data_IF_688461480076
#
_entry.id   IF_688461480076
#
_cell.length_a   1.000
_cell.length_b   1.000
_cell.length_c   1.000
_cell.angle_alpha   90.00
_cell.angle_beta   90.00
_cell.angle_gamma   90.00
#
_symmetry.space_group_name_H-M   'P 1'
#
loop_
_entity.id
_entity.type
_entity.pdbx_description
1 polymer ?
#
# COMPACT_ATOMS: atom_id res chain seq x y z
N UNK A 1 -26.49 18.19 -16.52
CA UNK A 1 -25.57 16.76 -17.09
C UNK A 1 -25.43 15.52 -16.37
N UNK A 2 -25.98 15.00 -15.11
CA UNK A 2 -25.46 14.04 -14.47
C UNK A 2 -24.92 13.22 -14.61
N UNK A 3 -23.68 12.99 -14.63
CA UNK A 3 -22.42 12.47 -15.19
C UNK A 3 -22.92 11.00 -14.64
N UNK A 4 -23.15 10.05 -15.18
CA UNK A 4 -23.80 9.02 -14.43
C UNK A 4 -22.73 7.75 -14.27
N UNK A 5 -21.97 8.02 -12.84
CA UNK A 5 -21.50 7.53 -12.72
C UNK A 5 -21.01 6.18 -12.72
N UNK A 6 -20.31 5.28 -13.72
CA UNK A 6 -20.67 3.99 -14.60
C UNK A 6 -19.47 3.13 -13.23
N UNK A 7 -20.58 2.09 -12.34
CA UNK A 7 -20.13 1.73 -11.56
C UNK A 7 -21.61 0.56 -10.82
N UNK A 8 -21.08 -0.05 -10.17
CA UNK A 8 -22.33 -0.51 -9.12
C UNK A 8 -22.63 0.40 -7.80
N UNK A 9 -23.68 0.85 -7.86
CA UNK A 9 -24.22 1.93 -7.27
C UNK A 9 -23.72 1.98 -5.66
N UNK A 10 -24.29 0.63 -5.64
CA UNK A 10 -24.44 -0.05 -3.84
C UNK A 10 -22.63 0.06 -3.36
N UNK A 11 -22.16 -0.43 -4.01
CA UNK A 11 -20.60 -0.62 -3.79
C UNK A 11 -20.17 0.95 -3.67
N UNK A 12 -20.34 2.04 -4.02
CA UNK A 12 -20.19 3.01 -4.13
C UNK A 12 -20.77 3.82 -2.70
N UNK A 13 -21.79 3.70 -2.52
CA UNK A 13 -22.60 4.11 -1.46
C UNK A 13 -22.28 3.58 -0.04
N UNK A 14 -21.88 2.24 -0.27
CA UNK A 14 -21.81 1.73 0.91
C UNK A 14 -19.78 2.03 1.61
N UNK A 15 -19.57 2.48 0.47
CA UNK A 15 -17.51 2.66 0.78
C UNK A 15 -17.83 4.28 1.13
N UNK A 16 -18.48 5.16 0.71
CA UNK A 16 -18.43 6.39 0.40
C UNK A 16 -18.43 7.20 1.90
N UNK A 17 -19.44 6.49 3.22
CA UNK A 17 -19.47 7.17 4.47
C UNK A 17 -17.37 6.86 5.14
N UNK A 18 -16.64 6.15 4.57
CA UNK A 18 -15.48 5.76 5.18
C UNK A 18 -14.59 7.04 4.37
N UNK A 19 -14.99 7.53 3.74
CA UNK A 19 -14.16 8.49 2.61
C UNK A 19 -14.82 10.27 3.32
N UNK A 20 -14.14 10.74 4.27
CA UNK A 20 -15.10 11.93 4.76
C UNK A 20 -14.23 13.25 4.07
N UNK A 21 -13.27 13.01 3.95
CA UNK A 21 -12.19 14.23 3.59
C UNK A 21 -12.42 14.77 2.29
N UNK A 22 -11.99 16.08 1.94
CA UNK A 22 -12.30 16.40 0.91
C UNK A 22 -11.08 16.26 -0.73
N UNK A 23 -12.04 15.99 -1.73
CA UNK A 23 -11.15 14.86 -3.00
C UNK A 23 -10.77 13.19 -2.22
N UNK A 24 -11.51 12.32 -1.58
CA UNK A 24 -11.58 11.54 -0.55
C UNK A 24 -11.90 10.00 -1.89
N UNK A 25 -12.52 10.80 -2.92
CA UNK A 25 -13.52 9.89 -3.70
C UNK A 25 -13.43 10.56 -5.02
N UNK A 26 -12.39 9.90 -6.00
CA UNK A 26 -12.04 10.11 -7.13
C UNK A 26 -13.13 9.42 -8.00
N UNK A 27 -13.58 9.61 -9.30
CA UNK A 27 -14.02 8.83 -10.60
C UNK A 27 -13.32 9.35 -11.34
N UNK A 28 -13.46 8.82 -12.25
CA UNK A 28 -12.56 8.84 -13.79
C UNK A 28 -12.43 7.78 -14.77
N UNK A 29 -12.78 8.09 -15.84
CA UNK A 29 -12.86 7.34 -17.22
C UNK A 29 -11.35 7.59 -18.43
N UNK A 30 -11.34 6.61 -18.85
CA UNK A 30 -10.40 6.54 -19.94
C UNK A 30 -10.91 6.89 -21.44
N UNK A 31 -10.73 7.74 -21.98
CA UNK A 31 -10.81 7.53 -23.26
C UNK A 31 -11.30 5.95 -24.26
N UNK A 32 -10.72 4.80 -23.72
CA UNK A 32 -11.48 3.44 -24.08
C UNK A 32 -12.45 3.47 -23.09
N UNK A 33 -13.35 4.08 -22.33
CA UNK A 33 -14.76 3.94 -21.73
C UNK A 33 -14.30 2.94 -20.53
N UNK A 34 -13.03 2.61 -20.03
CA UNK A 34 -12.95 2.12 -19.01
C UNK A 34 -12.96 3.08 -17.49
N UNK A 35 -13.83 2.48 -16.49
CA UNK A 35 -13.95 3.31 -15.27
C UNK A 35 -12.98 2.88 -14.14
N UNK A 36 -12.46 3.84 -13.76
CA UNK A 36 -11.65 3.69 -12.41
C UNK A 36 -11.99 4.14 -10.89
N UNK A 37 -12.72 3.82 -10.04
CA UNK A 37 -13.05 4.17 -8.59
C UNK A 37 -11.68 4.43 -8.29
N UNK A 38 -11.66 5.57 -7.14
CA UNK A 38 -10.76 5.78 -6.17
C UNK A 38 -10.93 6.05 -4.76
N UNK A 39 -10.65 5.95 -3.80
CA UNK A 39 -11.55 5.95 -2.27
C UNK A 39 -10.36 6.12 -1.55
N UNK A 40 -10.33 7.37 -1.55
CA UNK A 40 -8.89 7.20 -0.03
C UNK A 40 -9.69 7.22 1.61
N UNK A 41 -9.69 6.36 2.05
CA UNK A 41 -10.08 5.76 3.58
C UNK A 41 -9.85 7.07 4.35
N UNK A 42 -10.42 7.20 5.70
CA UNK A 42 -10.11 8.22 6.65
C UNK A 42 -9.35 7.78 7.67
N UNK A 43 -9.69 6.18 7.50
CA UNK A 43 -8.71 5.52 8.72
C UNK A 43 -8.16 4.20 8.08
N UNK A 44 -7.25 3.74 8.61
CA UNK A 44 -7.12 2.14 8.16
C UNK A 44 -7.69 1.00 9.00
N UNK A 45 -8.55 1.41 9.81
CA UNK A 45 -9.62 0.56 10.26
C UNK A 45 -10.68 0.06 9.59
N UNK A 46 -11.07 0.85 8.76
CA UNK A 46 -12.07 0.85 7.82
C UNK A 46 -12.09 0.06 6.28
N UNK A 47 -10.74 -0.16 6.40
CA UNK A 47 -10.35 -0.95 5.22
C UNK A 47 -10.86 -2.30 5.06
N UNK A 48 -11.36 -3.57 6.75
CA UNK A 48 -11.67 -4.59 6.29
C UNK A 48 -13.56 -4.33 6.02
N UNK A 49 -14.02 -3.16 6.60
CA UNK A 49 -15.69 -3.22 6.36
C UNK A 49 -15.63 -2.79 4.86
N UNK A 50 -15.17 -1.73 4.19
CA UNK A 50 -14.85 -1.67 2.83
C UNK A 50 -14.73 -2.41 1.92
N UNK A 51 -13.49 -3.46 2.23
CA UNK A 51 -13.17 -4.87 1.34
C UNK A 51 -14.07 -5.80 1.53
N UNK A 52 -15.16 -5.75 2.83
CA UNK A 52 -16.54 -6.66 2.87
C UNK A 52 -17.02 -6.55 1.98
N UNK A 53 -17.70 -4.90 2.15
CA UNK A 53 -18.48 -4.64 0.64
C UNK A 53 -18.59 -5.48 -0.97
N UNK A 54 -16.75 -4.77 -0.97
CA UNK A 54 -16.55 -5.52 -2.30
C UNK A 54 -16.45 -7.16 -2.12
N UNK A 55 -15.94 -7.48 -1.43
CA UNK A 55 -15.73 -9.16 -0.86
C UNK A 55 -17.55 -9.58 -1.36
N UNK A 56 -18.47 -8.59 -0.74
CA UNK A 56 -20.13 -9.28 -0.88
C UNK A 56 -20.48 -8.88 -2.26
N UNK A 57 -20.05 -8.15 -2.49
CA UNK A 57 -20.46 -7.54 -4.58
C UNK A 57 -20.00 -8.78 -5.67
N UNK A 58 -18.59 -9.45 -4.96
CA UNK A 58 -17.96 -10.78 -5.90
C UNK A 58 -17.24 -10.31 -6.64
N UNK A 59 -16.46 -9.17 -6.26
CA UNK A 59 -15.02 -8.60 -6.76
C UNK A 59 -14.03 -9.41 -6.16
N UNK A 60 -12.79 -8.94 -6.89
CA UNK A 60 -11.25 -9.89 -6.61
C UNK A 60 -10.55 -8.58 -6.59
N UNK A 61 -9.54 -8.99 -5.41
CA UNK A 61 -8.17 -8.56 -5.29
C UNK A 61 -7.35 -8.33 -6.58
N UNK A 62 -7.05 -7.97 -7.10
CA UNK A 62 -6.32 -7.64 -8.74
C UNK A 62 -4.84 -7.41 -8.22
N UNK A 63 -4.36 -6.73 -7.33
CA UNK A 63 -3.17 -6.23 -6.64
C UNK A 63 -3.17 -5.47 -5.61
N UNK A 64 -1.95 -5.14 -4.33
CA UNK A 64 -1.34 -4.25 -3.44
C UNK A 64 -0.55 -3.69 -3.67
N UNK A 65 -0.52 -2.66 -3.60
CA UNK A 65 0.44 -1.48 -3.58
C UNK A 65 1.06 -0.82 -2.48
N UNK A 66 2.44 -0.72 -2.04
CA UNK A 66 2.48 -0.25 -0.81
C UNK A 66 3.67 0.91 -1.52
N UNK A 67 3.61 2.77 -1.10
CA UNK A 67 4.55 3.63 -1.31
C UNK A 67 4.95 4.50 0.01
N UNK A 68 6.05 5.09 -0.51
CA UNK A 68 6.37 6.34 0.95
C UNK A 68 6.20 7.60 0.18
N UNK A 69 4.87 8.17 0.51
CA UNK A 69 4.77 9.54 0.52
C UNK A 69 6.06 10.75 0.71
N UNK A 70 7.28 10.97 -0.08
CA UNK A 70 7.88 11.72 0.82
C UNK A 70 7.69 13.15 0.81
N UNK A 71 7.15 13.31 2.37
CA UNK A 71 7.02 14.61 2.85
C UNK A 71 8.37 14.67 3.80
N UNK A 72 8.29 16.10 3.69
CA UNK A 72 9.90 16.71 4.36
C UNK A 72 10.17 16.42 5.74
N UNK A 73 9.03 16.55 6.81
CA UNK A 73 8.94 16.08 7.98
C UNK A 73 9.10 14.91 8.69
N UNK A 74 8.18 13.91 7.54
CA UNK A 74 7.43 12.76 8.54
C UNK A 74 7.43 11.66 7.36
N UNK A 75 7.71 10.53 7.94
CA UNK A 75 7.34 9.46 6.85
C UNK A 75 6.10 8.87 6.82
N UNK A 76 5.46 9.15 6.06
CA UNK A 76 4.04 8.67 5.66
C UNK A 76 4.24 7.93 4.23
N UNK A 77 3.50 6.48 4.73
CA UNK A 77 3.39 5.42 3.83
C UNK A 77 1.96 5.40 3.50
N UNK A 78 1.93 4.70 2.22
CA UNK A 78 0.52 4.76 1.40
C UNK A 78 0.24 3.07 1.21
N UNK A 79 -0.49 2.64 1.33
CA UNK A 79 -1.33 1.18 0.67
C UNK A 79 -2.57 1.15 -0.37
N UNK A 80 -2.23 1.12 -1.55
CA UNK A 80 -3.97 0.96 -2.33
C UNK A 80 -4.15 -0.05 -2.65
N UNK A 81 -5.48 -0.81 -2.42
CA UNK A 81 -5.54 -2.15 -2.74
C UNK A 81 -6.23 -1.76 -4.18
N UNK A 82 -6.05 -2.58 -4.98
CA UNK A 82 -6.87 -2.35 -6.49
C UNK A 82 -7.87 -3.79 -6.80
N UNK A 83 -9.50 -3.31 -6.45
CA UNK A 83 -9.72 -4.48 -6.50
C UNK A 83 -10.68 -4.39 -8.02
N UNK A 84 -10.99 -5.65 -8.66
CA UNK A 84 -11.84 -5.55 -10.21
C UNK A 84 -13.55 -6.44 -9.97
N UNK A 85 -14.11 -5.59 -10.57
CA UNK A 85 -16.02 -6.07 -10.06
C UNK A 85 -16.40 -5.87 -11.65
N UNK A 86 -16.95 -6.46 -12.06
CA UNK A 86 -17.80 -6.82 -13.68
C UNK A 86 -16.73 -5.67 -14.80
N UNK A 87 -15.40 -5.36 -15.13
CA UNK A 87 -14.60 -4.80 -15.78
C UNK A 87 -14.10 -3.52 -15.49
N UNK A 88 -14.65 -2.92 -14.06
CA UNK A 88 -14.82 -2.06 -13.60
C UNK A 88 -13.48 -1.80 -12.19
N UNK A 89 -12.78 -0.98 -12.46
CA UNK A 89 -11.62 -1.08 -10.99
C UNK A 89 -11.68 0.26 -9.89
N UNK A 90 -11.87 -0.49 -8.79
CA UNK A 90 -12.09 0.01 -7.30
C UNK A 90 -11.01 0.34 -6.66
N UNK A 91 -10.31 1.22 -6.22
CA UNK A 91 -8.92 1.08 -5.49
C UNK A 91 -9.05 1.58 -4.49
N UNK A 92 -8.79 1.08 -3.11
CA UNK A 92 -8.94 1.38 -1.65
C UNK A 92 -7.62 2.10 -1.04
N UNK A 93 -7.61 3.25 -0.94
CA UNK A 93 -5.98 4.00 -0.25
C UNK A 93 -5.92 4.07 1.02
N UNK A 94 -5.81 3.41 1.80
CA UNK A 94 -5.23 3.99 3.39
C UNK A 94 -3.94 4.85 3.78
N UNK A 95 -3.90 5.71 4.49
CA UNK A 95 -2.83 6.02 4.69
C UNK A 95 -2.17 5.87 6.07
N UNK A 96 -1.37 5.59 6.70
CA UNK A 96 -0.28 5.27 7.76
C UNK A 96 0.88 6.31 8.12
N UNK A 97 0.40 6.83 9.42
CA UNK A 97 0.85 8.26 10.04
C UNK A 97 1.21 7.48 11.36
N UNK A 98 1.81 8.24 12.33
CA UNK A 98 2.49 8.17 13.52
C UNK A 98 0.75 7.96 14.40
N UNK A 99 -0.16 8.33 13.85
CA UNK A 99 -1.62 7.77 14.85
C UNK A 99 -2.10 6.22 14.70
N UNK A 100 -2.05 6.40 13.39
CA UNK A 100 -2.06 4.86 12.77
C UNK A 100 -1.17 4.85 12.47
N UNK A 101 -0.49 3.80 12.71
CA UNK A 101 0.65 2.95 12.08
C UNK A 101 0.74 2.05 11.34
N UNK A 102 -0.85 1.26 11.68
CA UNK A 102 -0.58 -0.13 11.32
C UNK A 102 -1.99 -0.65 10.46
N UNK A 103 -1.91 -1.73 8.95
CA UNK A 103 -3.10 -2.20 8.57
C UNK A 103 -4.00 -3.30 9.06
N UNK A 104 -5.37 -3.31 8.82
CA UNK A 104 -5.58 -4.38 9.04
C UNK A 104 -5.95 -5.59 8.06
N UNK A 105 -5.67 -6.95 8.23
CA UNK A 105 -5.49 -8.05 6.95
C UNK A 105 -6.53 -7.76 6.79
N UNK A 106 -6.81 -8.05 5.54
CA UNK A 106 -7.99 -8.70 4.73
C UNK A 106 -7.59 -9.94 4.06
N UNK A 107 -6.61 -10.56 4.98
CA UNK A 107 -6.43 -11.90 4.65
C UNK A 107 -8.11 -12.89 4.60
N UNK A 108 -8.55 -12.70 5.56
CA UNK A 108 -9.78 -13.47 5.88
C UNK A 108 -10.89 -13.57 4.94
N UNK A 109 -10.72 -12.37 4.12
CA UNK A 109 -11.85 -12.13 3.33
C UNK A 109 -11.09 -11.99 1.89
N UNK A 110 -10.11 -11.83 1.61
CA UNK A 110 -9.72 -12.22 0.33
C UNK A 110 -8.08 -12.88 0.86
N UNK A 111 -8.19 -14.40 0.30
CA UNK A 111 -6.96 -15.29 0.55
C UNK A 111 -5.62 -15.35 -0.21
N UNK A 112 -5.85 -14.44 -1.78
CA UNK A 112 -4.90 -14.05 -2.41
C UNK A 112 -3.89 -12.95 -1.39
N UNK A 113 -4.64 -12.07 -0.59
CA UNK A 113 -4.12 -10.92 0.12
C UNK A 113 -2.88 -11.65 1.07
N UNK A 114 -2.74 -12.79 1.40
CA UNK A 114 -1.74 -13.22 2.24
C UNK A 114 -0.44 -12.97 1.63
N UNK A 115 0.02 -13.30 0.25
CA UNK A 115 1.05 -12.80 -0.30
C UNK A 115 1.87 -11.01 -0.25
N UNK A 116 0.66 -10.44 -0.72
CA UNK A 116 0.82 -9.21 -0.86
C UNK A 116 1.05 -8.37 0.20
N UNK A 117 0.35 -8.63 1.66
CA UNK A 117 0.00 -8.24 2.67
C UNK A 117 1.05 -8.42 3.24
N UNK A 118 2.26 -10.15 3.29
CA UNK A 118 3.85 -10.14 3.89
C UNK A 118 4.58 -9.57 2.99
N UNK A 119 4.85 -9.25 1.23
CA UNK A 119 5.61 -8.74 0.57
C UNK A 119 5.74 -7.49 1.12
N UNK A 120 5.02 -6.66 1.42
CA UNK A 120 4.69 -5.39 2.01
C UNK A 120 5.12 -4.87 3.23
N UNK A 121 4.89 -5.73 4.44
CA UNK A 121 5.65 -6.12 5.71
C UNK A 121 7.23 -6.48 5.79
N UNK A 122 7.87 -6.78 4.61
CA UNK A 122 8.99 -7.37 4.34
C UNK A 122 9.66 -5.81 3.68
N UNK A 123 9.40 -5.38 2.56
CA UNK A 123 9.67 -4.59 1.31
C UNK A 123 9.76 -3.17 1.87
N UNK A 124 8.61 -2.73 3.26
CA UNK A 124 8.66 -1.46 3.18
C UNK A 124 8.33 -1.76 5.23
N UNK A 125 8.53 -2.46 5.45
CA UNK A 125 8.50 -2.74 7.27
C UNK A 125 6.35 -2.57 7.66
N UNK A 126 5.95 -1.90 6.72
CA UNK A 126 4.26 -1.99 6.86
C UNK A 126 3.61 -3.23 7.88
N UNK A 127 3.43 -2.59 9.11
CA UNK A 127 2.39 -3.35 10.33
C UNK A 127 1.58 -3.94 10.19
N UNK A 128 1.08 -4.89 9.78
CA UNK A 128 -0.33 -5.45 9.43
C UNK A 128 -0.75 -6.27 10.28
N UNK A 129 -1.74 -5.72 11.16
CA UNK A 129 -2.83 -6.88 12.53
C UNK A 129 -3.38 -7.61 12.02
N UNK A 130 -4.03 -8.65 12.60
CA UNK A 130 -4.63 -9.85 12.45
C UNK A 130 -4.36 -11.02 11.43
N UNK A 131 -3.29 -10.40 10.27
CA UNK A 131 -2.57 -11.47 9.36
C UNK A 131 -2.12 -12.85 10.23
N UNK A 132 -3.17 -13.86 9.27
CA UNK A 132 -2.66 -15.48 10.14
C UNK A 132 -1.64 -15.76 9.70
N UNK A 133 -1.04 -15.51 9.00
CA UNK A 133 0.75 -15.68 8.61
C UNK A 133 1.83 -14.94 8.51
N UNK A 134 2.45 -14.24 9.50
CA UNK A 134 2.85 -12.93 9.37
C UNK A 134 4.48 -13.50 9.27
N UNK A 135 4.90 -14.13 8.63
CA UNK A 135 6.05 -14.61 8.37
C UNK A 135 6.86 -14.29 7.27
N UNK A 136 7.89 -13.63 7.03
CA UNK A 136 8.39 -13.05 5.62
C UNK A 136 8.31 -14.17 4.78
N UNK A 137 8.18 -13.37 3.61
CA UNK A 137 7.95 -13.89 2.30
C UNK A 137 9.27 -14.59 1.18
N UNK A 138 9.93 -13.65 1.18
CA UNK A 138 11.29 -14.19 0.07
C UNK A 138 12.54 -13.41 0.20
N UNK A 139 12.71 -12.24 1.21
CA UNK A 139 13.89 -12.45 2.00
C UNK A 139 14.28 -13.09 2.50
N UNK A 140 16.64 -13.22 2.39
CA UNK A 140 17.03 -13.32 3.33
C UNK A 140 16.61 -13.01 4.73
N UNK A 141 16.77 -14.04 5.83
CA UNK A 141 16.72 -13.37 7.28
C UNK A 141 17.70 -12.70 7.76
N UNK A 142 18.90 -12.29 6.89
CA UNK A 142 19.95 -12.39 7.15
C UNK A 142 19.99 -10.71 6.85
N UNK A 143 18.88 -9.86 5.96
CA UNK A 143 18.05 -8.78 5.62
C UNK A 143 17.33 -8.03 6.50
N UNK A 144 17.72 -7.13 7.17
CA UNK A 144 17.08 -5.80 7.02
C UNK A 144 15.71 -5.75 6.67
N UNK A 145 14.09 -5.82 7.13
CA UNK A 145 13.21 -5.52 6.97
C UNK A 145 13.01 -3.98 6.39
N UNK A 146 12.43 -3.26 5.37
CA UNK A 146 11.99 -2.11 5.13
C UNK A 146 12.84 -1.57 4.16
N UNK A 147 13.94 -2.57 3.55
CA UNK A 147 14.96 -2.41 2.62
C UNK A 147 14.61 -0.74 1.54
N UNK A 148 13.50 -1.06 1.34
CA UNK A 148 12.80 0.26 0.62
C UNK A 148 12.63 1.32 0.52
N UNK A 149 12.35 1.42 2.02
CA UNK A 149 12.56 2.63 3.03
C UNK A 149 13.86 3.42 2.55
N UNK A 150 14.97 2.80 2.95
CA UNK A 150 16.42 2.99 2.86
C UNK A 150 16.72 3.08 1.69
N UNK A 151 16.23 4.34 0.39
CA UNK A 151 16.49 4.42 -0.58
C UNK A 151 18.00 4.79 -0.79
N UNK A 152 18.55 3.72 -1.01
CA UNK A 152 19.87 4.59 -1.62
C UNK A 152 19.98 4.63 -2.90
N UNK A 153 20.46 6.14 -3.19
CA UNK A 153 20.49 6.90 -4.60
C UNK A 153 20.93 5.86 -5.38
N UNK A 154 20.89 5.37 -6.86
CA UNK A 154 21.43 5.12 -7.76
C UNK A 154 22.77 5.73 -8.06
N UNK A 155 22.83 6.55 -7.94
CA UNK A 155 24.04 7.69 -7.63
C UNK A 155 25.09 7.46 -7.41
N UNK A 156 24.53 7.35 -5.45
CA UNK A 156 25.33 6.58 -4.79
C UNK A 156 25.70 5.32 -4.67
N UNK A 157 24.95 4.28 -5.30
CA UNK A 157 25.10 2.81 -5.67
C UNK A 157 26.34 2.68 -6.79
N UNK A 158 26.17 3.39 -7.85
CA UNK A 158 26.99 3.33 -8.85
C UNK A 158 28.45 4.57 -8.39
N UNK A 159 28.69 5.76 -7.80
CA UNK A 159 29.95 6.09 -7.39
C UNK A 159 30.49 4.65 -6.00
N UNK A 160 30.05 4.05 -5.60
CA UNK A 160 30.41 3.30 -4.82
C UNK A 160 31.20 1.89 -5.43
N UNK A 161 30.72 1.50 -6.77
CA UNK A 161 31.18 0.63 -7.34
C UNK A 161 32.52 0.67 -8.51
N UNK A 162 32.66 2.79 -8.47
CA UNK A 162 33.78 3.35 -9.41
C UNK A 162 34.77 3.66 -7.90
N UNK A 163 34.06 4.10 -7.07
CA UNK A 163 35.23 4.34 -5.60
C UNK A 163 35.03 3.35 -4.95
N UNK A 164 36.66 3.46 -3.80
CA UNK A 164 36.18 2.86 -2.72
C UNK A 164 36.03 3.62 -1.76
N UNK A 165 35.64 4.84 -1.67
CA UNK A 165 34.62 5.38 -0.57
C UNK A 165 33.46 4.80 0.04
N UNK A 166 32.56 4.26 -0.76
CA UNK A 166 31.54 3.77 0.21
C UNK A 166 31.70 2.69 1.06
N UNK A 167 32.99 1.85 0.73
CA UNK A 167 33.53 0.68 1.22
C UNK A 167 34.46 1.12 2.61
N UNK A 168 35.10 2.05 2.24
CA UNK A 168 35.82 2.92 3.58
C UNK A 168 35.15 3.71 4.28
N UNK A 169 33.56 4.06 4.20
CA UNK A 169 32.60 4.37 5.42
C UNK A 169 32.15 3.61 6.14
N UNK A 170 31.87 2.34 5.08
CA UNK A 170 30.93 1.54 6.11
C UNK A 170 31.96 0.62 7.18
N UNK A 171 33.15 0.50 6.82
CA UNK A 171 34.35 0.21 7.52
C UNK A 171 34.69 0.99 8.42
N UNK A 172 34.72 2.27 8.98
CA UNK A 172 34.73 3.09 9.67
C UNK A 172 33.28 2.74 10.13
N UNK A 173 32.58 3.17 10.11
CA UNK A 173 30.94 2.98 10.91
C UNK A 173 31.19 1.59 11.70
N UNK A 174 31.74 0.49 11.05
CA UNK A 174 31.82 -0.85 11.72
C UNK A 174 32.59 -0.78 12.87
N UNK A 175 34.26 -0.25 12.61
CA UNK A 175 35.27 -0.10 13.69
C UNK A 175 34.85 0.64 14.70
N UNK A 176 33.66 2.04 14.83
CA UNK A 176 32.77 2.52 15.65
C UNK A 176 32.00 2.03 16.64
N UNK A 177 31.31 0.72 16.50
CA UNK A 177 30.17 -0.01 17.34
C UNK A 177 30.83 -0.84 18.05
N UNK A 178 31.14 -0.61 19.66
CA UNK A 178 31.97 -1.56 20.69
C UNK A 178 30.98 -2.93 20.49
#
# INVERSE_FOLDING_TARGET
MQDTIRGDARVIEDISPFCTESDAIHHSIDSYGNAFHWFRLDTPRHLPQAAAALHKAGARLAMVTAYNRRQLSEPMQEVCYHFELKGIIYNLTVTLNGEWPTVPSITPLFANADWHEREMMELYDIQVTDHPNPRRLFLDEELDAGILNEAVPLSIMMNGACTTDLWERILKDKEKRP
#
